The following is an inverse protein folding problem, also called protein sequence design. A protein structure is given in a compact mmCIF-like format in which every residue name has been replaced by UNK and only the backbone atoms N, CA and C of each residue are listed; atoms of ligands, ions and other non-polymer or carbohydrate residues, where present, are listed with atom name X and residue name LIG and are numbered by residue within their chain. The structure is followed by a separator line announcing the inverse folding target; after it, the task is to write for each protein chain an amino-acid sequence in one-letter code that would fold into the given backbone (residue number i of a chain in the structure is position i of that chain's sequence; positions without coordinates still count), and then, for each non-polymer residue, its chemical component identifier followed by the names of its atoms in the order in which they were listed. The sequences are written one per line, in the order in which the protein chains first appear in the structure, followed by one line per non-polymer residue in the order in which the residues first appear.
data_IF_693568052426
#
_entry.id   IF_693568052426
#
_cell.length_a   1.000
_cell.length_b   1.000
_cell.length_c   1.000
_cell.angle_alpha   90.00
_cell.angle_beta   90.00
_cell.angle_gamma   90.00
#
_symmetry.space_group_name_H-M   'P 1'
#
loop_
_entity.id
_entity.type
_entity.pdbx_description
1 polymer ?
#
# COMPACT_ATOMS: atom_id res chain seq x y z
N UNK A 1 -10.07 27.41 3.03
CA UNK A 1 -9.45 26.49 3.39
C UNK A 1 -9.94 25.13 4.01
N UNK A 2 -10.26 24.18 2.83
CA UNK A 2 -10.94 22.84 3.81
C UNK A 2 -9.69 22.11 4.04
N UNK A 3 -9.17 21.73 5.36
CA UNK A 3 -8.46 21.05 6.03
C UNK A 3 -8.79 19.98 5.54
N UNK A 4 -10.07 19.09 4.96
CA UNK A 4 -10.62 18.05 5.58
C UNK A 4 -11.31 17.27 4.40
N UNK A 5 -10.55 16.69 3.48
CA UNK A 5 -11.07 15.54 2.39
C UNK A 5 -11.35 14.30 3.24
N UNK A 6 -12.51 13.74 2.60
CA UNK A 6 -13.34 12.91 3.12
C UNK A 6 -12.52 11.68 3.26
N UNK A 7 -11.66 11.51 2.45
CA UNK A 7 -10.83 10.10 2.30
C UNK A 7 -9.44 10.08 3.30
N UNK A 8 -9.26 11.41 3.66
CA UNK A 8 -8.35 11.35 4.94
C UNK A 8 -8.70 11.17 6.06
N UNK A 9 -10.20 11.50 6.35
CA UNK A 9 -10.72 11.04 7.74
C UNK A 9 -10.59 9.59 8.25
N UNK A 10 -11.00 8.61 6.90
CA UNK A 10 -11.46 6.97 7.25
C UNK A 10 -9.74 6.84 7.10
N UNK A 11 -8.76 7.19 6.24
CA UNK A 11 -7.04 6.81 6.13
C UNK A 11 -6.78 7.10 7.93
N UNK A 12 -7.33 8.14 9.05
CA UNK A 12 -6.81 8.56 9.91
C UNK A 12 -7.72 7.77 10.56
N UNK A 13 -8.52 7.09 11.03
CA UNK A 13 -9.44 6.10 11.78
C UNK A 13 -9.13 4.69 11.17
N UNK A 14 -8.49 4.10 10.16
CA UNK A 14 -8.47 2.79 10.06
C UNK A 14 -7.15 2.34 9.78
N UNK A 15 -6.30 2.92 10.38
CA UNK A 15 -4.71 3.31 10.49
C UNK A 15 -3.61 3.27 8.92
N UNK A 16 -4.48 3.79 7.77
CA UNK A 16 -4.11 3.64 6.22
C UNK A 16 -3.72 4.73 6.02
N UNK A 17 -2.87 6.02 5.97
CA UNK A 17 -2.14 6.56 5.74
C UNK A 17 -1.38 5.77 4.56
N UNK A 18 -1.13 4.76 5.06
CA UNK A 18 -0.16 3.71 4.03
C UNK A 18 -1.22 3.52 3.00
N UNK A 19 -2.92 3.34 2.97
CA UNK A 19 -3.71 2.71 2.29
C UNK A 19 -3.96 4.07 0.85
N UNK A 20 -4.12 5.09 1.34
CA UNK A 20 -4.26 6.25 0.56
C UNK A 20 -2.59 6.52 -0.59
N UNK A 21 -1.55 6.15 0.15
CA UNK A 21 -0.36 6.22 -0.58
C UNK A 21 -0.02 5.04 -1.68
N UNK A 22 -0.52 3.90 -1.30
CA UNK A 22 -0.73 2.49 -1.69
C UNK A 22 -1.23 1.87 -2.38
N UNK A 23 -3.14 2.24 -2.19
CA UNK A 23 -4.27 2.38 -2.74
C UNK A 23 -4.30 2.76 -4.60
N UNK A 24 -3.66 3.43 -4.48
CA UNK A 24 -3.21 4.09 -5.82
C UNK A 24 -2.14 2.74 -6.70
N UNK A 25 -1.46 2.21 -5.83
CA UNK A 25 -0.92 1.16 -6.76
C UNK A 25 -1.97 -0.17 -7.71
N UNK A 26 -3.13 0.15 -7.23
CA UNK A 26 -4.28 -0.80 -7.19
C UNK A 26 -4.15 -1.00 -8.96
N UNK A 27 -3.67 -2.09 -9.17
CA UNK A 27 -3.59 -2.99 -10.05
C UNK A 27 -4.29 -2.80 -11.54
N UNK A 28 -3.75 -2.22 -12.62
CA UNK A 28 -4.13 -2.47 -14.00
C UNK A 28 -3.32 -4.33 -14.20
N UNK A 29 -4.44 -5.00 -14.87
CA UNK A 29 -4.15 -6.22 -15.32
C UNK A 29 -3.92 -5.74 -16.41
N UNK A 30 -2.33 -5.67 -16.81
CA UNK A 30 -2.07 -6.07 -18.28
C UNK A 30 -0.46 -6.45 -18.47
N UNK A 31 -0.40 -7.98 -18.71
CA UNK A 31 0.90 -8.58 -18.57
C UNK A 31 1.54 -7.90 -19.72
N UNK A 32 2.48 -6.77 -19.48
CA UNK A 32 3.33 -6.58 -20.13
C UNK A 32 5.01 -5.92 -19.44
N UNK A 33 5.76 -6.32 -19.43
CA UNK A 33 6.85 -6.33 -17.87
C UNK A 33 7.38 -4.75 -18.09
N UNK A 34 6.98 -4.33 -18.88
CA UNK A 34 7.56 -2.44 -18.91
C UNK A 34 6.90 -1.38 -18.41
N UNK A 35 5.21 -2.26 -18.21
CA UNK A 35 4.24 -0.99 -18.41
C UNK A 35 3.68 -0.89 -16.89
N UNK A 36 3.94 -2.54 -16.47
CA UNK A 36 3.58 -2.66 -14.52
C UNK A 36 4.59 -1.25 -13.76
N UNK A 37 4.13 -1.01 -12.68
CA UNK A 37 4.46 -0.30 -11.62
C UNK A 37 5.93 -0.93 -11.31
N UNK A 38 6.13 -2.23 -11.15
CA UNK A 38 7.46 -2.71 -10.98
C UNK A 38 8.26 -2.94 -11.83
N UNK A 39 7.79 -2.88 -13.32
CA UNK A 39 8.38 -2.58 -14.62
C UNK A 39 9.53 -1.46 -15.00
N UNK A 40 9.11 -0.68 -13.86
CA UNK A 40 9.48 0.81 -14.02
C UNK A 40 10.52 1.14 -12.95
N UNK A 41 9.75 0.58 -11.78
CA UNK A 41 11.34 0.79 -10.75
C UNK A 41 12.30 -0.35 -11.45
N UNK A 42 12.04 -1.61 -11.89
CA UNK A 42 13.31 -2.63 -12.38
C UNK A 42 14.13 -1.65 -13.51
N UNK A 43 13.68 -0.95 -14.61
CA UNK A 43 14.14 -0.22 -15.23
C UNK A 43 15.28 1.18 -14.67
N UNK A 44 14.64 2.00 -13.62
CA UNK A 44 15.32 2.71 -12.79
C UNK A 44 16.29 2.44 -12.32
N UNK A 45 16.14 1.20 -11.40
CA UNK A 45 17.94 0.67 -10.83
C UNK A 45 18.39 -0.38 -11.52
N UNK A 46 18.09 -0.43 -13.07
CA UNK A 46 18.78 -1.16 -13.93
C UNK A 46 18.93 -2.53 -12.98
N UNK A 47 17.90 -3.44 -12.83
CA UNK A 47 18.34 -4.32 -12.49
C UNK A 47 18.47 -5.39 -13.61
N UNK A 48 19.18 -6.00 -12.86
CA UNK A 48 19.34 -7.42 -14.42
C UNK A 48 18.75 -8.25 -13.71
N UNK A 49 18.75 -9.31 -15.20
CA UNK A 49 17.49 -10.08 -15.58
C UNK A 49 17.54 -11.46 -14.52
N UNK A 50 18.51 -11.77 -13.87
CA UNK A 50 19.06 -12.58 -12.71
C UNK A 50 18.33 -12.31 -11.59
N UNK A 51 18.25 -10.69 -11.57
CA UNK A 51 17.96 -9.92 -9.96
C UNK A 51 16.43 -10.05 -10.52
N UNK A 52 15.76 -9.66 -11.49
CA UNK A 52 14.24 -9.89 -11.92
C UNK A 52 13.32 -11.29 -11.44
N UNK A 53 14.27 -11.96 -11.74
CA UNK A 53 13.94 -13.70 -11.82
C UNK A 53 14.27 -14.11 -10.24
N UNK A 54 14.47 -13.04 -9.59
CA UNK A 54 14.96 -13.48 -7.72
C UNK A 54 13.43 -12.70 -7.22
N UNK A 55 13.53 -11.15 -7.77
CA UNK A 55 12.35 -10.58 -7.31
C UNK A 55 11.13 -10.60 -7.51
N UNK A 56 10.41 -11.18 -8.74
CA UNK A 56 9.42 -11.40 -9.20
C UNK A 56 8.82 -12.31 -8.42
N UNK A 57 8.65 -13.46 -7.88
CA UNK A 57 7.98 -14.20 -6.68
C UNK A 57 8.25 -13.54 -5.54
N UNK A 58 8.93 -12.98 -5.61
CA UNK A 58 8.65 -12.05 -3.74
C UNK A 58 7.60 -11.35 -4.06
N UNK A 59 7.32 -10.65 -5.12
CA UNK A 59 6.77 -9.78 -5.22
C UNK A 59 4.87 -10.10 -5.38
N UNK A 60 5.23 -11.28 -6.53
CA UNK A 60 3.96 -11.82 -6.60
C UNK A 60 2.96 -12.41 -4.96
N UNK A 61 4.40 -13.34 -4.56
CA UNK A 61 4.03 -13.81 -3.39
C UNK A 61 3.11 -12.43 -1.70
N UNK A 62 3.57 -11.06 -2.44
CA UNK A 62 3.26 -10.47 -1.34
C UNK A 62 1.80 -9.78 -2.08
N UNK A 63 1.66 -9.86 -3.23
CA UNK A 63 0.37 -9.36 -3.97
C UNK A 63 -0.58 -10.24 -3.33
N UNK A 64 -0.28 -11.22 -3.38
CA UNK A 64 -1.28 -12.97 -3.10
C UNK A 64 -1.36 -12.47 -1.46
N UNK A 65 -0.32 -12.39 -0.86
CA UNK A 65 -1.07 -12.18 0.85
C UNK A 65 -1.88 -10.81 1.22
N UNK A 66 -1.01 -9.51 0.08
CA UNK A 66 -1.82 -8.33 0.48
C UNK A 66 -3.49 -8.17 -0.22
N UNK A 67 -3.53 -9.00 -0.95
CA UNK A 67 -5.18 -8.73 -1.80
C UNK A 67 -6.14 -9.23 -0.65
N UNK A 68 -6.39 -10.70 0.07
CA UNK A 68 -7.38 -10.06 0.99
C UNK A 68 -7.36 -9.55 2.09
N UNK A 69 -6.20 -8.95 2.69
CA UNK A 69 -5.89 -7.35 3.62
C UNK A 69 -6.89 -6.35 3.03
N UNK A 70 -6.52 -5.97 1.55
CA UNK A 70 -7.11 -4.54 0.50
C UNK A 70 -9.14 -4.92 0.83
N UNK A 71 -9.46 -6.46 0.55
CA UNK A 71 -11.03 -6.62 0.23
C UNK A 71 -11.41 -6.62 2.11
N UNK A 72 -10.47 -7.29 3.07
CA UNK A 72 -11.28 -6.94 4.55
C UNK A 72 -11.23 -5.37 4.75
N UNK A 73 -10.01 -4.41 4.67
CA UNK A 73 -10.30 -2.94 4.80
C UNK A 73 -11.44 -2.12 3.79
N UNK A 74 -11.75 -3.03 2.73
CA UNK A 74 -12.77 -2.28 1.84
C UNK A 74 -14.35 -2.49 2.82
N UNK A 75 -14.54 -3.66 3.11
CA UNK A 75 -15.32 -4.84 4.36
C UNK A 75 -15.99 -3.11 5.68
N UNK A 76 -14.29 -2.77 6.36
CA UNK A 76 -14.63 -2.65 7.52
C UNK A 76 -14.89 -0.69 7.21
N UNK A 77 -14.64 -0.13 6.01
CA UNK A 77 -14.48 1.41 5.74
C UNK A 77 -16.56 1.11 5.41
N UNK A 78 -16.40 0.26 4.77
CA UNK A 78 -18.45 0.06 4.28
C UNK A 78 -18.85 0.04 5.84
N UNK A 79 -18.55 -0.69 6.90
CA UNK A 79 -19.21 -1.04 8.04
C UNK A 79 -19.13 0.37 8.96
N UNK A 80 -17.92 1.09 8.75
CA UNK A 80 -17.59 2.15 9.88
C UNK A 80 -18.77 3.20 8.80
N UNK A 81 -18.91 3.46 7.78
CA UNK A 81 -20.63 4.44 7.19
C UNK A 81 -21.08 3.98 7.63
N UNK A 82 -21.88 2.65 7.21
CA UNK A 82 -22.90 2.31 8.13
C UNK A 82 -23.41 2.71 9.51
N UNK A 83 -22.17 2.14 9.86
CA UNK A 83 -21.83 2.72 11.59
C UNK A 83 -22.09 4.00 12.02
N UNK A 84 -21.65 4.72 11.29
CA UNK A 84 -21.50 6.29 11.30
C UNK A 84 -23.11 7.01 10.89
N UNK A 85 -23.77 6.02 10.03
CA UNK A 85 -24.96 6.71 9.23
C UNK A 85 -25.75 6.43 9.95
N UNK A 86 -26.08 5.44 11.13
CA UNK A 86 -27.61 4.68 12.01
C UNK A 86 -27.93 5.95 12.70
N UNK A 87 -29.29 5.86 13.00
CA UNK A 87 -30.17 6.65 13.75
C UNK A 87 -29.46 7.00 14.90
N UNK A 88 -28.90 6.22 15.71
CA UNK A 88 -27.96 6.32 16.65
C UNK A 88 -26.79 5.73 16.27
N UNK A 89 -25.60 6.97 17.63
CA UNK A 89 -24.22 6.42 17.23
C UNK A 89 -24.01 5.55 18.02
N UNK A 90 -23.48 4.24 17.93
CA UNK A 90 -23.02 3.25 19.14
C UNK A 90 -21.38 3.44 18.97
N UNK A 91 -20.54 4.37 19.90
CA UNK A 91 -19.36 4.70 19.92
C UNK A 91 -19.09 3.46 20.06
N UNK A 92 -18.81 2.48 20.62
CA UNK A 92 -18.01 1.29 21.24
C UNK A 92 -17.70 0.47 20.01
N UNK A 93 -19.28 0.46 19.14
CA UNK A 93 -18.86 -0.09 17.77
C UNK A 93 -18.25 0.45 16.81
N UNK A 94 -18.16 2.09 16.94
CA UNK A 94 -17.42 2.46 15.83
C UNK A 94 -15.99 2.17 16.75
N UNK A 95 -15.50 2.27 17.34
CA UNK A 95 -14.33 1.51 18.19
C UNK A 95 -13.29 0.48 17.90
N UNK A 96 -14.66 -0.61 18.12
CA UNK A 96 -14.22 -1.96 17.39
C UNK A 96 -14.21 -2.23 15.88
N UNK A 97 -14.51 -1.23 15.48
CA UNK A 97 -14.36 -0.89 13.85
C UNK A 97 -13.07 -0.54 13.69
N UNK A 98 -12.62 0.36 14.01
CA UNK A 98 -11.24 1.26 14.30
C UNK A 98 -10.04 0.53 14.67
N UNK A 99 -10.26 -0.54 15.70
CA UNK A 99 -9.38 -1.38 16.51
C UNK A 99 -8.84 -2.81 15.46
N UNK A 100 -10.27 -3.20 15.07
CA UNK A 100 -10.00 -4.36 13.34
C UNK A 100 -9.35 -3.61 12.50
N UNK A 101 -9.92 -2.35 11.83
CA UNK A 101 -8.83 -1.16 11.22
C UNK A 101 -7.50 -1.33 11.37
N UNK A 102 -6.92 -0.83 12.56
CA UNK A 102 -5.17 -0.73 13.19
C UNK A 102 -4.57 -2.21 13.00
N UNK A 103 -5.60 -3.34 13.83
CA UNK A 103 -4.77 -4.84 13.65
C UNK A 103 -4.58 -4.81 11.90
N UNK A 104 -5.42 -4.56 10.76
CA UNK A 104 -5.06 -5.06 9.63
C UNK A 104 -3.73 -4.03 8.92
N UNK A 105 -3.80 -2.70 8.96
CA UNK A 105 -3.17 -2.10 8.70
C UNK A 105 -1.29 -2.60 8.94
N UNK A 106 -1.17 -3.11 10.46
CA UNK A 106 -0.29 -3.69 11.16
C UNK A 106 0.15 -5.11 10.43
N UNK A 107 -0.87 -5.69 9.67
CA UNK A 107 -0.23 -6.84 8.83
C UNK A 107 0.13 -6.50 7.68
N UNK A 108 -0.83 -5.37 6.65
CA UNK A 108 -0.17 -5.27 5.61
C UNK A 108 1.20 -4.70 5.88
N UNK A 109 1.64 -3.80 6.80
CA UNK A 109 2.62 -2.60 6.88
C UNK A 109 3.95 -3.62 6.89
N UNK A 110 3.73 -4.95 7.95
CA UNK A 110 4.67 -6.43 8.21
C UNK A 110 4.44 -7.00 7.05
N UNK A 111 3.84 -7.06 6.06
CA UNK A 111 4.07 -7.59 5.01
C UNK A 111 4.72 -6.84 3.81
N UNK A 112 4.59 -5.46 3.99
CA UNK A 112 5.04 -4.86 2.98
C UNK A 112 6.87 -4.10 3.33
N UNK A 113 6.85 -4.56 4.72
CA UNK A 113 8.18 -4.01 5.16
C UNK A 113 9.18 -5.56 5.04
N UNK A 114 8.77 -6.59 4.90
CA UNK A 114 9.21 -7.83 4.57
C UNK A 114 9.44 -8.08 3.00
N UNK A 115 8.99 -7.50 2.13
CA UNK A 115 8.97 -7.59 0.73
C UNK A 115 10.27 -6.29 0.71
N UNK A 116 10.06 -5.06 0.74
CA UNK A 116 11.11 -4.15 0.77
C UNK A 116 12.69 -5.41 1.40
N UNK A 117 12.58 -5.84 2.65
CA UNK A 117 13.59 -5.95 3.05
C UNK A 117 14.44 -7.23 1.77
N UNK A 118 13.46 -8.42 1.74
CA UNK A 118 13.65 -9.42 0.67
C UNK A 118 14.15 -8.98 -0.44
N UNK A 119 13.86 -7.76 -1.21
CA UNK A 119 13.95 -7.06 -2.53
C UNK A 119 15.31 -6.69 -2.30
N UNK A 120 15.22 -6.14 -1.23
CA UNK A 120 16.64 -5.02 -0.74
C UNK A 120 17.89 -6.14 -0.45
N UNK A 121 17.70 -7.19 -0.23
CA UNK A 121 18.77 -8.87 -0.64
C UNK A 121 19.04 -9.12 -1.49
N UNK A 122 18.37 -8.58 -2.48
CA UNK A 122 18.62 -8.89 -4.50
C UNK A 122 18.96 -7.76 -4.51
N UNK A 123 19.19 -7.17 -4.28
CA UNK A 123 20.02 -5.65 -4.52
C UNK A 123 20.72 -5.00 -4.20
N UNK A 124 21.79 -4.86 -5.50
CA UNK A 124 23.32 -4.13 -4.88
C UNK A 124 22.85 -2.89 -3.78
N UNK A 125 23.79 -2.16 -3.14
CA UNK A 125 23.69 -1.10 -2.18
C UNK A 125 23.13 0.07 -3.04
N UNK A 126 23.84 0.17 -4.18
CA UNK A 126 23.68 1.19 -5.30
C UNK A 126 22.99 1.19 -5.45
N UNK A 127 22.08 0.43 -5.71
CA UNK A 127 20.56 -0.19 -6.40
C UNK A 127 19.93 0.60 -5.33
N UNK A 128 19.90 0.01 -4.62
CA UNK A 128 18.92 0.66 -3.26
C UNK A 128 18.88 1.91 -2.83
N UNK A 129 20.35 2.66 -2.57
CA UNK A 129 20.18 3.47 -2.90
C UNK A 129 19.63 4.96 -3.82
N UNK A 130 19.78 4.55 -5.18
CA UNK A 130 18.72 5.25 -6.45
C UNK A 130 17.44 4.47 -5.79
N UNK A 131 17.02 3.57 -5.73
CA UNK A 131 15.91 3.17 -5.84
C UNK A 131 14.93 3.92 -4.02
N UNK A 132 15.73 4.37 -3.25
CA UNK A 132 15.12 5.17 -2.27
C UNK A 132 15.13 6.98 -2.77
N UNK A 133 16.10 7.06 -3.45
CA UNK A 133 15.88 8.62 -4.64
C UNK A 133 14.96 8.59 -4.87
N UNK A 134 14.61 7.69 -5.98
CA UNK A 134 13.59 7.41 -6.86
C UNK A 134 11.89 7.69 -6.27
N UNK A 135 11.74 6.91 -5.01
CA UNK A 135 10.65 6.51 -4.26
C UNK A 135 11.07 8.17 -3.04
N UNK A 136 11.36 8.77 -3.36
CA UNK A 136 11.34 10.27 -2.57
C UNK A 136 11.06 11.42 -3.13
N UNK A 137 11.39 11.16 -4.53
CA UNK A 137 11.05 12.15 -5.43
C UNK A 137 9.66 12.41 -6.16
N UNK A 138 8.88 11.13 -6.13
CA UNK A 138 7.50 10.60 -6.74
C UNK A 138 6.92 11.62 -5.70
N UNK A 139 7.13 11.84 -4.50
CA UNK A 139 5.96 13.03 -3.91
C UNK A 139 5.69 14.12 -3.84
N UNK A 140 6.71 15.05 -4.07
CA UNK A 140 6.79 16.15 -4.79
C UNK A 140 5.73 16.80 -5.74
N UNK A 141 4.93 16.06 -6.61
CA UNK A 141 3.90 16.21 -8.13
C UNK A 141 2.75 16.18 -7.38
N UNK A 142 2.14 15.99 -6.13
CA UNK A 142 0.67 16.62 -5.90
C UNK A 142 0.60 17.42 -5.07
N UNK A 143 0.89 18.59 -5.40
CA UNK A 143 0.84 19.95 -4.67
C UNK A 143 0.81 21.14 -5.93
N UNK A 144 0.16 21.32 -6.90
CA UNK A 144 -0.04 22.16 -7.92
C UNK A 144 -1.11 22.30 -8.69
#
# INVERSE_FOLDING_TARGET
MSIFNRQTIAAFLLGSTLAVGIGTYAVDRHQDGHRSHIGRLYAEVQATDAQKAKIDPLVKAAMDDLKPLHEQLHALHKKLLEQASAPTIDRAALEATRQQGLALADKASKRLIQLVADVGDALTPEQRKKLAEHLSHGRRFRGM
#
